data_IF_100979512223
#
_entry.id   IF_100979512223
#
_cell.length_a   1.000
_cell.length_b   1.000
_cell.length_c   1.000
_cell.angle_alpha   90.00
_cell.angle_beta   90.00
_cell.angle_gamma   90.00
#
_symmetry.space_group_name_H-M   'P 1'
#
loop_
_entity.id
_entity.type
_entity.pdbx_description
1 polymer ?
#
# COMPACT_ATOMS: atom_id res chain seq x y z
N UNK A 1 6.39 -54.03 -16.55
CA UNK A 1 7.67 -53.57 -15.55
C UNK A 1 7.42 -51.85 -16.28
N UNK A 2 7.01 -51.50 -14.24
CA UNK A 2 6.38 -49.77 -14.41
C UNK A 2 7.47 -49.15 -14.68
N UNK A 3 7.64 -48.51 -15.89
CA UNK A 3 8.50 -47.39 -16.24
C UNK A 3 7.88 -45.92 -15.36
N UNK A 4 9.13 -45.50 -14.37
CA UNK A 4 9.29 -44.20 -13.78
C UNK A 4 9.79 -42.84 -14.29
N UNK A 5 8.32 -42.25 -14.90
CA UNK A 5 8.88 -40.90 -16.12
C UNK A 5 9.42 -39.71 -14.99
N UNK A 6 10.36 -38.91 -14.70
CA UNK A 6 10.82 -38.22 -13.69
C UNK A 6 9.86 -36.91 -14.22
N UNK A 7 8.81 -36.34 -13.69
CA UNK A 7 8.20 -35.35 -14.28
C UNK A 7 8.52 -33.84 -13.81
N UNK A 8 9.48 -33.34 -12.44
CA UNK A 8 10.10 -32.30 -12.48
C UNK A 8 11.57 -32.50 -11.81
N UNK A 9 12.08 -31.80 -12.07
CA UNK A 9 13.75 -31.68 -11.01
C UNK A 9 13.42 -30.48 -10.14
N UNK A 10 14.11 -30.28 -8.96
CA UNK A 10 13.74 -29.36 -8.26
C UNK A 10 15.66 -28.87 -8.16
N UNK A 11 16.04 -27.62 -8.14
CA UNK A 11 17.67 -27.59 -8.11
C UNK A 11 17.64 -26.87 -6.59
N UNK A 12 16.54 -26.27 -6.04
CA UNK A 12 16.88 -25.95 -4.54
C UNK A 12 15.91 -26.75 -3.65
N UNK A 13 16.49 -26.78 -2.39
CA UNK A 13 15.73 -27.53 -1.18
C UNK A 13 14.71 -26.26 -1.05
N UNK A 14 14.43 -24.65 -1.47
CA UNK A 14 13.52 -24.21 -1.21
C UNK A 14 12.49 -24.22 -2.45
N UNK A 15 12.83 -24.69 -3.79
CA UNK A 15 11.93 -24.63 -4.52
C UNK A 15 11.06 -25.75 -4.47
N UNK A 16 11.83 -27.16 -3.76
CA UNK A 16 11.28 -28.64 -3.41
C UNK A 16 10.17 -28.01 -2.66
N UNK A 17 10.52 -27.74 -1.65
CA UNK A 17 9.45 -26.97 -0.39
C UNK A 17 8.14 -26.37 -1.18
N UNK A 18 8.21 -24.95 -1.54
CA UNK A 18 7.47 -24.13 -2.06
C UNK A 18 6.62 -25.61 -2.97
N UNK A 19 6.64 -26.11 -4.26
CA UNK A 19 6.40 -27.42 -5.39
C UNK A 19 5.37 -28.17 -4.21
N UNK A 20 6.08 -28.62 -2.92
CA UNK A 20 5.14 -30.05 -2.02
C UNK A 20 4.20 -29.33 -1.41
N UNK A 21 4.55 -27.74 -0.46
CA UNK A 21 3.50 -27.41 -0.15
C UNK A 21 2.10 -26.60 -0.87
N UNK A 22 2.64 -26.55 -2.18
CA UNK A 22 1.26 -26.05 -3.07
C UNK A 22 0.52 -27.43 -3.73
N UNK A 23 1.49 -28.59 -3.94
CA UNK A 23 0.59 -29.66 -4.29
C UNK A 23 -0.01 -30.38 -3.52
N UNK A 24 0.60 -29.87 -2.37
CA UNK A 24 -0.37 -30.85 -0.86
C UNK A 24 -1.84 -29.82 -0.68
N UNK A 25 -1.85 -28.14 -1.16
CA UNK A 25 -2.39 -27.46 -0.28
C UNK A 25 -4.09 -27.88 -1.00
N UNK A 26 -4.83 -27.52 0.00
CA UNK A 26 -6.65 -27.80 -0.02
C UNK A 26 -6.70 -26.66 -1.09
N UNK A 27 -7.70 -26.95 -2.24
CA UNK A 27 -7.91 -26.09 -3.30
C UNK A 27 -8.63 -24.73 -2.59
N UNK A 28 -9.19 -24.96 -1.76
CA UNK A 28 -10.49 -23.39 -0.97
C UNK A 28 -9.40 -22.46 -0.40
N UNK A 29 -8.07 -23.70 0.19
CA UNK A 29 -7.26 -22.33 0.49
C UNK A 29 -6.34 -21.97 -0.56
N UNK A 30 -6.05 -22.36 -1.58
CA UNK A 30 -5.71 -22.12 -2.83
C UNK A 30 -6.57 -20.75 -3.40
N UNK A 31 -7.61 -21.07 -3.65
CA UNK A 31 -8.67 -20.34 -4.12
C UNK A 31 -8.71 -18.94 -3.37
N UNK A 32 -8.63 -18.98 -1.63
CA UNK A 32 -8.37 -18.07 -0.51
C UNK A 32 -7.14 -17.27 -0.65
N UNK A 33 -6.04 -17.72 -0.93
CA UNK A 33 -4.82 -17.02 -1.05
C UNK A 33 -5.24 -16.08 -2.23
N UNK A 34 -5.32 -16.83 -3.40
CA UNK A 34 -4.97 -16.47 -4.74
C UNK A 34 -6.25 -14.80 -4.62
N UNK A 35 -7.25 -15.37 -4.05
CA UNK A 35 -8.42 -13.98 -4.02
C UNK A 35 -7.68 -13.17 -3.25
N UNK A 36 -6.98 -13.20 -1.91
CA UNK A 36 -6.26 -12.07 -1.29
C UNK A 36 -5.36 -11.51 -1.92
N UNK A 37 -4.68 -12.48 -2.93
CA UNK A 37 -3.20 -11.75 -3.46
C UNK A 37 -4.39 -11.28 -5.01
N UNK A 38 -5.18 -11.31 -5.69
CA UNK A 38 -5.67 -10.52 -6.74
C UNK A 38 -6.52 -8.97 -5.90
N UNK A 39 -7.01 -9.26 -4.75
CA UNK A 39 -7.67 -8.23 -3.97
C UNK A 39 -6.44 -7.40 -3.66
N UNK A 40 -5.05 -7.48 -3.15
CA UNK A 40 -3.73 -6.61 -2.97
C UNK A 40 -3.40 -6.32 -4.87
N UNK A 41 -3.20 -6.90 -5.52
CA UNK A 41 -3.00 -6.66 -6.96
C UNK A 41 -4.49 -5.65 -7.28
N UNK A 42 -5.70 -5.62 -7.06
CA UNK A 42 -6.34 -4.80 -7.62
C UNK A 42 -6.19 -3.30 -6.60
N UNK A 43 -6.47 -3.16 -5.36
CA UNK A 43 -5.74 -2.27 -4.83
C UNK A 43 -4.67 -1.61 -5.20
N UNK A 44 -3.46 -2.56 -5.63
CA UNK A 44 -2.53 -1.98 -5.76
C UNK A 44 -2.91 -0.94 -7.66
N UNK A 45 -3.69 -1.79 -8.13
CA UNK A 45 -3.29 -1.68 -9.37
C UNK A 45 -4.40 -0.05 -9.55
N UNK A 46 -5.60 0.46 -8.78
CA UNK A 46 -6.60 0.96 -8.80
C UNK A 46 -5.56 2.31 -8.45
N UNK A 47 -4.39 1.59 -7.48
CA UNK A 47 -3.37 3.10 -6.92
C UNK A 47 -2.07 3.53 -8.18
N UNK A 48 -2.34 2.84 -9.46
CA UNK A 48 -1.67 3.29 -10.68
C UNK A 48 -1.88 3.83 -11.83
N UNK A 49 -2.79 4.72 -11.84
CA UNK A 49 -2.60 5.99 -12.74
C UNK A 49 -1.82 7.38 -12.02
N UNK A 50 -1.33 7.19 -10.37
CA UNK A 50 -1.71 8.02 -9.60
C UNK A 50 0.27 8.53 -9.15
N UNK A 51 0.94 8.91 -9.81
CA UNK A 51 2.28 8.85 -9.46
C UNK A 51 2.34 10.51 -9.39
N UNK A 52 1.64 10.80 -10.46
CA UNK A 52 1.52 12.71 -10.60
C UNK A 52 0.55 12.97 -8.92
N UNK A 53 -0.71 12.45 -8.71
CA UNK A 53 -1.91 12.53 -8.14
C UNK A 53 -0.79 12.33 -6.59
N UNK A 54 -0.40 11.50 -6.12
CA UNK A 54 0.40 11.41 -4.89
C UNK A 54 1.25 12.16 -4.63
N UNK A 55 2.23 12.93 -5.97
CA UNK A 55 3.14 13.77 -5.26
C UNK A 55 2.18 14.88 -5.34
N UNK A 56 1.31 15.03 -6.11
CA UNK A 56 0.72 16.89 -6.04
C UNK A 56 0.06 16.91 -4.50
N UNK A 57 -0.93 15.77 -4.06
CA UNK A 57 -1.18 15.77 -2.55
C UNK A 57 0.24 16.14 -1.72
N UNK A 58 1.67 15.31 -1.51
CA UNK A 58 2.65 15.58 -0.72
C UNK A 58 2.78 16.79 -0.84
N UNK A 59 3.01 17.55 -2.12
CA UNK A 59 3.24 19.36 -2.47
C UNK A 59 2.34 20.14 -1.67
N UNK A 60 0.66 19.73 -1.59
CA UNK A 60 -0.27 20.39 -1.28
C UNK A 60 -0.26 20.24 0.64
N UNK A 61 -0.17 18.87 1.46
CA UNK A 61 0.78 19.00 2.47
C UNK A 61 1.46 19.60 3.16
N UNK A 62 2.68 19.14 1.94
CA UNK A 62 3.68 20.53 2.22
C UNK A 62 3.53 22.10 2.40
N UNK A 63 2.48 22.15 1.78
CA UNK A 63 2.19 23.60 1.41
C UNK A 63 1.56 24.29 2.83
N UNK A 64 0.55 23.29 3.28
CA UNK A 64 -0.28 23.33 4.30
C UNK A 64 0.38 23.97 5.96
N UNK A 65 1.73 22.62 5.87
CA UNK A 65 2.84 22.82 6.97
C UNK A 65 2.94 24.32 7.31
N UNK A 66 2.98 24.55 8.23
CA UNK A 66 3.55 25.95 9.28
C UNK A 66 4.97 26.17 8.72
N UNK A 67 5.68 27.34 9.41
CA UNK A 67 6.63 27.52 9.01
C UNK A 67 7.25 27.33 10.51
N UNK A 68 6.84 26.77 11.20
CA UNK A 68 7.66 25.75 11.89
C UNK A 68 7.68 24.33 12.06
N UNK A 69 7.26 24.01 10.56
CA UNK A 69 7.27 22.23 10.53
C UNK A 69 6.10 21.68 10.94
N UNK A 70 5.17 22.24 11.46
CA UNK A 70 3.92 21.28 11.91
C UNK A 70 2.60 21.69 10.96
N UNK A 71 2.28 20.53 10.29
CA UNK A 71 1.01 19.83 9.28
C UNK A 71 0.22 20.00 10.62
N UNK A 72 -1.18 20.66 10.41
CA UNK A 72 -2.38 20.73 11.23
C UNK A 72 -3.35 20.24 10.33
N UNK A 73 -4.44 19.30 10.93
CA UNK A 73 -5.44 18.64 10.06
C UNK A 73 -6.35 20.05 9.56
N UNK A 74 -6.57 21.40 10.10
CA UNK A 74 -7.07 22.63 9.91
C UNK A 74 -6.54 23.41 8.52
N UNK A 75 -5.19 23.25 8.53
CA UNK A 75 -4.62 23.34 7.78
C UNK A 75 -4.65 22.50 6.49
N UNK A 76 -4.42 21.62 6.22
CA UNK A 76 -4.60 20.38 5.42
C UNK A 76 -5.91 20.55 4.85
N UNK A 77 -7.13 20.37 5.83
CA UNK A 77 -8.54 20.59 4.83
C UNK A 77 -8.15 21.76 3.91
N UNK A 78 -8.16 23.35 4.47
CA UNK A 78 -7.96 24.63 3.61
C UNK A 78 -7.30 24.06 2.81
N UNK A 79 -5.82 23.44 2.79
CA UNK A 79 -5.21 23.45 1.13
C UNK A 79 -5.69 22.32 0.57
N UNK A 80 -6.25 21.39 1.07
CA UNK A 80 -7.04 20.42 -0.27
C UNK A 80 -8.31 21.76 -0.88
N UNK A 81 -9.15 21.89 0.16
CA UNK A 81 -10.26 23.01 -0.41
C UNK A 81 -9.62 24.06 -1.91
N UNK A 82 -8.43 24.55 -1.14
CA UNK A 82 -8.05 25.69 -1.84
C UNK A 82 -7.25 24.89 -3.39
N UNK A 83 -6.83 24.09 -2.97
CA UNK A 83 -6.72 23.08 -4.32
C UNK A 83 -7.81 22.48 -5.32
N UNK A 84 -9.17 22.60 -5.29
CA UNK A 84 -10.00 21.97 -5.44
C UNK A 84 -10.01 20.38 -5.57
N UNK A 85 -9.44 19.49 -4.68
CA UNK A 85 -8.97 18.14 -4.39
C UNK A 85 -10.27 17.88 -4.53
N UNK A 86 -11.49 17.60 -4.45
CA UNK A 86 -12.96 17.44 -3.91
C UNK A 86 -13.22 16.13 -3.65
N UNK A 87 -12.16 15.33 -3.49
CA UNK A 87 -12.81 13.52 -3.96
C UNK A 87 -11.71 13.02 -2.87
N UNK A 88 -11.05 13.83 -1.73
CA UNK A 88 -9.93 12.80 -0.98
C UNK A 88 -10.35 13.66 0.24
N UNK A 89 -10.63 12.69 1.09
CA UNK A 89 -10.97 12.67 2.56
C UNK A 89 -9.29 13.19 3.61
N UNK A 90 -9.38 14.20 3.91
CA UNK A 90 -7.88 14.31 4.72
C UNK A 90 -7.52 13.71 5.34
N UNK A 91 -8.44 13.01 6.56
CA UNK A 91 -8.45 11.87 7.64
C UNK A 91 -7.26 10.82 7.06
N UNK A 92 -8.01 10.08 5.85
CA UNK A 92 -7.53 8.86 5.05
C UNK A 92 -5.75 9.32 4.45
N UNK A 93 -5.82 10.33 3.81
CA UNK A 93 -4.75 10.91 3.43
C UNK A 93 -3.55 11.03 4.55
N UNK A 94 -3.66 12.04 5.82
CA UNK A 94 -3.13 11.67 7.30
C UNK A 94 -2.75 10.10 7.29
N UNK A 95 -3.75 9.54 7.28
CA UNK A 95 -3.26 7.78 7.91
C UNK A 95 -2.49 7.26 6.72
N UNK A 96 -2.67 7.02 5.49
CA UNK A 96 -1.74 6.91 4.62
C UNK A 96 -0.25 7.64 4.78
N UNK A 97 -0.39 8.81 4.52
CA UNK A 97 1.01 9.32 5.16
C UNK A 97 1.94 8.71 6.38
N UNK A 98 1.22 8.61 7.17
CA UNK A 98 1.36 8.45 8.71
C UNK A 98 1.85 6.53 8.51
N UNK A 99 0.98 5.70 7.88
CA UNK A 99 1.38 4.28 7.11
C UNK A 99 2.67 4.55 6.33
N UNK A 100 2.99 5.18 5.52
CA UNK A 100 4.50 5.27 4.76
C UNK A 100 5.42 5.68 5.09
N UNK A 101 5.15 6.20 6.73
CA UNK A 101 6.59 6.86 7.74
C UNK A 101 6.96 8.52 6.58
N UNK A 102 5.99 9.48 5.73
CA UNK A 102 6.47 10.63 5.53
C UNK A 102 5.84 11.25 6.84
N UNK A 103 5.19 11.21 7.69
CA UNK A 103 5.10 12.15 8.55
C UNK A 103 4.87 11.26 10.01
N UNK A 104 4.68 12.17 11.04
CA UNK A 104 4.91 11.40 12.46
C UNK A 104 3.56 12.19 13.25
N UNK A 105 3.30 11.83 13.75
CA UNK A 105 1.89 12.37 14.89
C UNK A 105 2.90 13.27 15.94
N UNK A 106 2.73 14.61 16.24
CA UNK A 106 3.48 14.99 16.87
C UNK A 106 2.13 15.81 18.12
N UNK A 107 1.60 16.01 17.75
CA UNK A 107 0.23 16.29 19.35
C UNK A 107 -1.19 16.01 18.81
N UNK A 108 -2.14 16.28 19.31
CA UNK A 108 -3.86 16.48 18.16
C UNK A 108 -3.76 17.04 17.32
N UNK A 109 -4.37 16.27 16.50
CA UNK A 109 -3.96 17.29 14.66
C UNK A 109 -3.24 17.36 14.63
N UNK A 110 -1.90 17.12 14.98
CA UNK A 110 -0.57 18.13 14.55
C UNK A 110 -0.19 17.01 14.04
N UNK A 111 0.87 17.09 12.97
CA UNK A 111 2.21 16.20 12.42
C UNK A 111 3.48 16.74 12.05
N UNK A 112 4.08 15.99 12.14
CA UNK A 112 5.72 16.99 11.46
C UNK A 112 6.63 15.75 10.56
N UNK A 113 7.18 16.35 9.91
CA UNK A 113 7.58 15.40 8.51
C UNK A 113 8.85 14.42 8.90
N UNK A 114 8.91 13.11 8.49
CA UNK A 114 10.70 12.57 8.97
C UNK A 114 11.39 12.99 7.99
#
# INVERSE_FOLDING_TARGET
MNEYIISKNFSSPFELHSAVSSANAPEDIEKLINSKLKDIEKRKKRFDPEDDDTSKLKIIMKSATNKNGILTMNNLIKALEDNSVGNINPENLIHASESEGYIIRSGVNQWTWL
#
